data_IF_651085702070
#
_entry.id   IF_651085702070
#
_cell.length_a   1.000
_cell.length_b   1.000
_cell.length_c   1.000
_cell.angle_alpha   90.00
_cell.angle_beta   90.00
_cell.angle_gamma   90.00
#
_symmetry.space_group_name_H-M   'P 1'
#
loop_
_entity.id
_entity.type
_entity.pdbx_description
1 polymer ?
#
# COMPACT_ATOMS: atom_id res chain seq x y z
N UNK A 1 -15.03 -4.42 -8.32
CA UNK A 1 -14.39 -3.21 -8.82
C UNK A 1 -13.46 -2.78 -7.15
N UNK A 2 -14.31 -1.73 -6.19
CA UNK A 2 -13.49 -1.38 -5.04
C UNK A 2 -12.99 -2.49 -4.25
N UNK A 3 -13.24 -4.23 -4.09
CA UNK A 3 -12.28 -5.15 -3.62
C UNK A 3 -10.93 -5.12 -4.58
N UNK A 4 -11.09 -5.06 -5.68
CA UNK A 4 -10.21 -5.34 -6.87
C UNK A 4 -8.86 -4.02 -6.51
N UNK A 5 -9.58 -2.75 -6.56
CA UNK A 5 -8.71 -2.06 -5.84
C UNK A 5 -7.99 -1.95 -4.69
N UNK A 6 -8.73 -2.54 -3.77
CA UNK A 6 -7.86 -2.88 -2.72
C UNK A 6 -6.61 -3.99 -2.70
N UNK A 7 -7.07 -4.74 -3.55
CA UNK A 7 -5.89 -6.04 -3.51
C UNK A 7 -5.02 -5.76 -4.61
N UNK A 8 -5.24 -4.36 -5.76
CA UNK A 8 -4.55 -3.93 -6.36
C UNK A 8 -3.10 -3.01 -5.81
N UNK A 9 -3.58 -2.09 -4.92
CA UNK A 9 -3.27 -1.22 -3.82
C UNK A 9 -2.23 -2.15 -2.31
N UNK A 10 -2.64 -2.65 -2.43
CA UNK A 10 -2.04 -4.16 -1.80
C UNK A 10 -0.80 -4.38 -2.44
N UNK A 11 -0.92 -5.14 -3.41
CA UNK A 11 -0.29 -5.78 -4.48
C UNK A 11 1.16 -4.63 -4.65
N UNK A 12 0.54 -3.23 -4.76
CA UNK A 12 1.33 -2.29 -5.51
C UNK A 12 2.42 -2.05 -3.96
N UNK A 13 1.89 -1.84 -2.79
CA UNK A 13 2.56 -1.45 -1.99
C UNK A 13 3.86 -2.23 -1.43
N UNK A 14 3.01 -3.73 -1.77
CA UNK A 14 4.38 -5.05 -1.25
C UNK A 14 5.08 -4.72 -1.99
N UNK A 15 4.76 -4.45 -3.92
CA UNK A 15 5.67 -4.43 -4.37
C UNK A 15 7.15 -3.12 -4.12
N UNK A 16 6.68 -2.27 -3.63
CA UNK A 16 7.60 -1.37 -3.51
C UNK A 16 8.28 -1.36 -1.98
N UNK A 17 7.72 -2.17 -1.15
CA UNK A 17 8.12 -2.52 0.10
C UNK A 17 9.49 -3.48 -0.65
N UNK A 18 9.30 -4.86 -1.24
CA UNK A 18 9.80 -5.73 -1.65
C UNK A 18 11.08 -4.82 -2.40
N UNK A 19 10.89 -4.17 -3.34
CA UNK A 19 11.82 -3.16 -3.84
C UNK A 19 12.95 -2.53 -3.13
N UNK A 20 12.30 -2.32 -1.96
CA UNK A 20 13.25 -1.51 -0.97
C UNK A 20 13.63 -2.11 0.06
N UNK A 21 14.13 -3.38 -0.28
CA UNK A 21 14.38 -4.38 0.54
C UNK A 21 16.11 -3.74 1.40
N UNK A 22 16.81 -3.32 0.41
CA UNK A 22 18.04 -2.90 1.02
C UNK A 22 17.98 -1.84 1.94
N UNK A 23 17.21 -0.72 1.16
CA UNK A 23 17.06 0.49 2.43
C UNK A 23 16.24 0.08 3.49
N UNK A 24 15.09 -1.11 3.55
CA UNK A 24 14.50 -0.69 4.60
C UNK A 24 15.13 -1.79 5.96
N UNK A 25 16.43 -2.51 5.74
CA UNK A 25 17.19 -3.00 6.28
C UNK A 25 18.50 -2.61 7.11
N UNK A 26 18.84 -1.07 6.14
CA UNK A 26 19.78 -0.35 6.92
C UNK A 26 18.51 0.66 7.47
N UNK A 27 17.80 0.84 7.53
CA UNK A 27 16.92 2.16 8.23
C UNK A 27 17.50 2.20 9.54
N UNK A 28 17.05 3.39 10.05
CA UNK A 28 17.70 3.48 11.70
C UNK A 28 16.16 3.07 12.80
N UNK A 29 16.00 2.28 13.42
CA UNK A 29 14.75 2.23 14.02
C UNK A 29 14.82 2.57 15.17
N UNK A 30 15.85 2.97 16.25
CA UNK A 30 16.35 3.47 17.36
C UNK A 30 15.22 4.44 17.85
N UNK A 31 14.82 4.28 19.05
CA UNK A 31 14.03 4.15 19.73
C UNK A 31 14.24 4.65 21.50
N UNK A 32 15.58 4.26 21.47
CA UNK A 32 15.94 4.36 22.89
C UNK A 32 15.65 3.25 23.78
N UNK A 33 15.36 1.96 23.03
CA UNK A 33 14.97 0.92 23.68
C UNK A 33 15.83 -0.18 22.83
N UNK A 34 17.05 -0.60 23.67
CA UNK A 34 18.03 -1.86 22.16
C UNK A 34 17.22 -3.08 21.95
N UNK A 35 16.65 -3.17 22.95
CA UNK A 35 16.01 -4.88 22.93
C UNK A 35 14.98 -4.49 21.64
N UNK A 36 13.64 -4.01 21.97
CA UNK A 36 12.66 -3.42 21.17
C UNK A 36 13.56 -2.97 19.33
N UNK A 37 14.40 -2.12 19.58
CA UNK A 37 15.23 -1.95 18.06
C UNK A 37 15.75 -2.49 17.34
N UNK A 38 16.62 -3.93 18.08
CA UNK A 38 17.13 -5.36 17.30
C UNK A 38 15.64 -6.43 17.09
N UNK A 39 14.92 -6.27 17.74
CA UNK A 39 14.00 -7.24 17.53
C UNK A 39 12.91 -6.60 16.57
N UNK A 40 12.63 -5.42 16.27
CA UNK A 40 12.48 -4.60 14.65
C UNK A 40 12.90 -4.89 13.77
N UNK A 41 14.41 -4.66 14.04
CA UNK A 41 15.31 -5.01 12.87
C UNK A 41 15.14 -6.64 12.34
N UNK A 42 15.05 -7.27 13.20
CA UNK A 42 14.98 -8.87 12.56
C UNK A 42 13.24 -9.03 12.45
N UNK A 43 12.28 -8.77 12.49
CA UNK A 43 11.06 -8.47 12.07
C UNK A 43 10.88 -7.95 10.80
N UNK A 44 11.57 -6.58 11.02
CA UNK A 44 11.42 -6.15 9.12
C UNK A 44 12.51 -7.48 8.26
N UNK A 45 13.46 -7.84 8.57
CA UNK A 45 14.14 -8.41 7.74
C UNK A 45 13.36 -10.08 7.60
N UNK A 46 12.86 -10.72 8.21
CA UNK A 46 11.50 -11.73 8.26
C UNK A 46 10.54 -11.48 7.49
N UNK A 47 10.13 -10.37 7.60
CA UNK A 47 9.36 -9.57 6.21
C UNK A 47 9.71 -9.49 4.95
N UNK A 48 11.11 -8.78 4.65
CA UNK A 48 11.71 -8.90 3.34
C UNK A 48 12.29 -9.98 3.28
N UNK A 49 12.18 -11.09 3.87
CA UNK A 49 12.81 -12.35 3.01
C UNK A 49 11.83 -13.37 3.14
N UNK A 50 11.07 -13.00 3.48
CA UNK A 50 9.69 -14.40 2.87
C UNK A 50 9.63 -15.18 2.24
N UNK A 51 10.09 -16.17 1.92
CA UNK A 51 9.89 -17.00 0.60
C UNK A 51 8.18 -17.19 -0.27
N UNK A 52 7.05 -16.98 0.84
CA UNK A 52 6.22 -16.99 0.35
C UNK A 52 5.60 -15.49 -0.53
N UNK A 53 6.57 -14.61 0.21
CA UNK A 53 5.91 -12.96 0.15
C UNK A 53 6.66 -12.67 -1.78
N UNK A 54 8.01 -13.22 -2.06
CA UNK A 54 8.68 -13.31 -3.00
C UNK A 54 8.32 -14.04 -4.01
N UNK A 55 7.70 -14.99 -3.45
CA UNK A 55 7.23 -15.88 -5.11
C UNK A 55 5.93 -15.69 -4.96
N UNK A 56 4.92 -15.35 -4.06
CA UNK A 56 3.46 -14.64 -4.41
C UNK A 56 3.29 -13.07 -5.05
N UNK A 57 4.61 -12.32 -5.36
CA UNK A 57 4.63 -11.10 -5.89
C UNK A 57 4.93 -11.38 -7.53
N UNK A 58 3.69 -11.93 -8.59
CA UNK A 58 3.49 -11.57 -9.60
C UNK A 58 3.42 -10.56 -9.89
N UNK A 59 4.48 -9.66 -10.97
CA UNK A 59 4.18 -8.12 -11.39
C UNK A 59 2.66 -7.97 -11.68
N UNK A 60 2.07 -7.34 -10.89
CA UNK A 60 0.92 -6.71 -11.01
C UNK A 60 0.30 -5.68 -11.75
N UNK A 61 1.26 -5.50 -12.37
CA UNK A 61 1.48 -4.17 -13.50
C UNK A 61 3.03 -4.33 -14.31
N UNK A 62 2.20 -3.88 -15.57
CA UNK A 62 3.60 -3.57 -16.36
C UNK A 62 4.23 -2.30 -15.89
N UNK A 63 5.21 -2.66 -15.02
CA UNK A 63 6.54 -1.56 -14.69
C UNK A 63 6.87 -0.85 -15.73
N UNK A 64 6.92 -1.34 -16.86
CA UNK A 64 7.44 -0.41 -18.44
C UNK A 64 6.22 0.47 -19.05
N UNK A 65 5.49 -0.34 -18.55
CA UNK A 65 4.04 0.26 -19.38
C UNK A 65 3.74 1.39 -18.76
N UNK A 66 3.74 1.77 -17.31
CA UNK A 66 3.11 2.62 -16.31
C UNK A 66 4.45 3.44 -16.52
N UNK A 67 5.78 3.55 -16.84
CA UNK A 67 7.01 4.26 -16.16
C UNK A 67 7.78 4.67 -16.97
N UNK A 68 7.85 3.28 -18.22
CA UNK A 68 9.40 3.87 -19.38
C UNK A 68 8.75 4.36 -20.49
N UNK A 69 7.71 5.33 -20.74
CA UNK A 69 7.46 6.45 -21.49
C UNK A 69 8.04 7.58 -21.42
N UNK A 70 8.03 8.13 -22.93
CA UNK A 70 9.29 9.58 -22.77
C UNK A 70 8.51 10.70 -22.03
N UNK A 71 7.68 10.67 -21.08
CA UNK A 71 6.68 11.41 -20.31
C UNK A 71 7.07 10.73 -18.59
N UNK A 72 7.85 9.80 -18.39
CA UNK A 72 7.63 9.27 -17.35
C UNK A 72 7.89 10.18 -15.72
N UNK A 73 9.33 11.31 -16.20
CA UNK A 73 9.90 12.19 -15.34
C UNK A 73 8.72 13.34 -15.13
N UNK A 74 7.53 14.00 -16.04
CA UNK A 74 7.06 14.75 -16.03
C UNK A 74 5.64 14.17 -15.62
N UNK A 75 5.42 12.69 -15.76
CA UNK A 75 4.07 12.07 -14.88
C UNK A 75 4.59 11.92 -13.37
N UNK A 76 5.91 11.53 -13.17
CA UNK A 76 6.26 11.46 -11.81
C UNK A 76 5.94 12.81 -10.72
N UNK A 77 6.20 14.07 -11.30
CA UNK A 77 6.43 15.28 -10.82
C UNK A 77 4.65 15.56 -10.63
N UNK A 78 3.64 15.02 -11.55
CA UNK A 78 2.18 14.97 -11.65
C UNK A 78 1.91 14.33 -10.61
N UNK A 79 2.42 13.27 -10.48
CA UNK A 79 1.49 12.59 -9.56
C UNK A 79 2.18 13.54 -8.09
N UNK A 80 3.43 13.62 -7.75
CA UNK A 80 3.82 14.10 -6.23
C UNK A 80 3.02 15.56 -6.06
N UNK A 81 2.65 16.08 -7.18
CA UNK A 81 1.65 17.44 -6.54
C UNK A 81 0.38 17.07 -6.41
N UNK A 82 0.00 15.76 -7.07
CA UNK A 82 -1.17 15.40 -6.81
C UNK A 82 -1.21 15.06 -4.75
N UNK A 83 -0.35 14.52 -4.82
CA UNK A 83 -0.17 13.63 -3.58
C UNK A 83 -0.18 14.85 -2.58
N UNK A 84 0.35 15.68 -2.27
CA UNK A 84 0.66 17.49 -1.82
C UNK A 84 -0.85 17.58 -1.75
N UNK A 85 -1.48 17.84 -2.86
CA UNK A 85 -2.63 18.60 -2.89
C UNK A 85 -3.86 17.64 -1.89
N UNK A 86 -3.76 16.42 -2.62
CA UNK A 86 -4.49 15.12 -1.56
C UNK A 86 -4.10 15.34 0.19
N UNK A 87 -2.72 15.51 0.57
CA UNK A 87 -2.47 16.05 1.80
C UNK A 87 -2.86 17.12 2.39
N UNK A 88 -3.22 18.23 1.57
CA UNK A 88 -3.61 19.41 1.70
C UNK A 88 -5.25 19.31 2.49
N UNK A 89 -5.98 18.68 1.49
CA UNK A 89 -7.16 18.34 1.80
C UNK A 89 -7.53 17.73 3.25
N UNK A 90 -6.50 16.50 3.52
CA UNK A 90 -6.43 15.89 4.83
C UNK A 90 -6.79 16.84 5.77
N UNK A 91 -6.19 18.46 5.65
CA UNK A 91 -5.92 19.14 6.77
C UNK A 91 -7.46 19.81 6.87
N UNK A 92 -8.19 19.18 6.02
CA UNK A 92 -10.15 20.07 6.31
C UNK A 92 -10.67 18.88 6.81
N UNK A 93 -9.71 18.03 7.26
CA UNK A 93 -10.61 16.72 7.57
C UNK A 93 -11.03 16.94 9.12
N UNK A 94 -12.11 17.37 10.03
CA UNK A 94 -12.11 18.07 11.43
C UNK A 94 -12.19 16.31 12.12
N UNK A 95 -12.49 14.95 11.52
CA UNK A 95 -12.10 14.10 12.63
C UNK A 95 -10.68 13.63 12.36
N UNK A 96 -10.19 13.74 14.23
CA UNK A 96 -8.79 14.01 13.80
C UNK A 96 -8.07 12.87 13.83
N UNK A 97 -8.84 11.82 14.15
CA UNK A 97 -7.96 10.31 13.95
C UNK A 97 -8.23 10.03 12.50
N UNK A 98 -9.14 10.55 11.91
CA UNK A 98 -9.80 9.89 10.16
C UNK A 98 -8.10 11.22 9.65
N UNK A 99 -7.97 12.73 10.09
CA UNK A 99 -7.18 13.28 9.29
C UNK A 99 -5.79 13.00 9.85
N UNK A 100 -5.17 12.23 10.70
CA UNK A 100 -4.20 11.51 10.72
C UNK A 100 -3.84 10.62 10.20
N UNK A 101 -5.02 9.07 10.43
CA UNK A 101 -4.47 8.23 9.18
C UNK A 101 -4.72 8.19 7.85
N UNK A 102 -5.04 9.54 6.99
CA UNK A 102 -5.64 9.65 6.01
C UNK A 102 -4.57 10.58 5.24
N UNK A 103 -3.59 11.10 6.33
CA UNK A 103 -2.32 11.52 5.99
C UNK A 103 -1.54 10.72 6.32
N UNK A 104 -1.23 9.40 7.02
CA UNK A 104 -0.48 8.47 7.23
C UNK A 104 -0.44 7.27 5.45
N UNK A 105 -1.36 7.57 5.85
CA UNK A 105 -1.66 6.56 4.20
C UNK A 105 -1.58 7.17 2.95
N UNK A 106 -1.86 8.70 2.98
CA UNK A 106 -1.31 9.20 1.66
C UNK A 106 -0.01 9.22 1.32
N UNK A 107 1.14 9.48 2.69
CA UNK A 107 2.53 9.78 2.34
C UNK A 107 2.77 8.75 2.48
N UNK A 108 2.26 7.21 2.51
CA UNK A 108 2.83 5.80 2.50
C UNK A 108 2.72 5.19 1.22
N UNK A 109 1.51 6.06 0.51
CA UNK A 109 0.98 5.64 -1.22
C UNK A 109 2.53 6.28 -2.04
N UNK A 110 2.57 7.62 -1.39
CA UNK A 110 3.68 8.30 -2.12
C UNK A 110 5.25 8.14 -1.82
N UNK A 111 5.59 7.25 -0.81
CA UNK A 111 6.65 6.59 -0.54
C UNK A 111 6.37 5.62 -1.08
N UNK A 112 6.07 4.51 -1.25
CA UNK A 112 5.39 3.42 -2.22
C UNK A 112 5.89 3.83 -4.04
N UNK A 113 5.34 4.80 -4.42
CA UNK A 113 5.82 5.50 -5.93
C UNK A 113 7.38 6.49 -5.89
N UNK A 114 7.33 6.75 -4.66
CA UNK A 114 8.94 7.04 -4.79
C UNK A 114 10.12 5.97 -4.83
N UNK A 115 9.44 4.98 -4.31
CA UNK A 115 10.02 3.84 -4.71
C UNK A 115 10.34 2.86 -5.57
N UNK A 116 9.56 2.70 -6.27
CA UNK A 116 9.15 2.31 -7.71
C UNK A 116 9.70 3.20 -8.85
N UNK A 117 9.81 4.34 -8.50
CA UNK A 117 10.46 5.72 -9.69
C UNK A 117 11.82 5.73 -9.07
N UNK A 118 11.82 5.07 -8.42
CA UNK A 118 13.84 5.04 -7.84
C UNK A 118 14.88 3.91 -8.33
N UNK A 119 13.91 2.67 -7.99
CA UNK A 119 14.52 1.67 -8.60
C UNK A 119 14.87 1.26 -9.88
N UNK A 120 13.76 1.25 -10.74
CA UNK A 120 13.75 1.09 -12.11
C UNK A 120 13.95 1.99 -13.15
N UNK A 121 15.01 2.79 -13.19
CA UNK A 121 15.51 4.08 -13.46
C UNK A 121 17.16 3.73 -14.02
N UNK A 122 17.00 2.91 -14.24
CA UNK A 122 18.68 2.38 -14.52
C UNK A 122 19.74 3.42 -15.32
N UNK A 123 19.31 4.85 -15.76
CA UNK A 123 19.88 5.41 -16.02
C UNK A 123 20.17 6.36 -15.28
N UNK A 124 19.87 7.04 -14.07
CA UNK A 124 20.22 7.86 -13.07
C UNK A 124 21.63 7.91 -11.90
N UNK A 125 22.36 6.98 -12.37
CA UNK A 125 23.63 7.13 -11.61
C UNK A 125 23.81 7.74 -10.05
N UNK A 126 23.25 8.95 -9.76
CA UNK A 126 23.93 9.49 -8.82
C UNK A 126 22.61 9.90 -7.91
N UNK A 127 20.79 9.27 -8.23
CA UNK A 127 19.84 10.08 -7.31
C UNK A 127 19.83 8.78 -5.93
N UNK A 128 20.91 8.43 -5.30
CA UNK A 128 20.43 7.68 -3.93
C UNK A 128 18.89 7.73 -3.42
N UNK A 129 18.27 6.81 -3.36
CA UNK A 129 16.99 6.96 -3.00
C UNK A 129 17.46 6.84 -1.24
N UNK A 130 17.03 8.15 -0.90
CA UNK A 130 16.76 8.07 0.49
C UNK A 130 15.21 8.65 1.32
N UNK A 131 15.03 7.34 2.03
CA UNK A 131 13.92 7.34 2.83
C UNK A 131 13.94 8.23 3.83
N UNK A 132 13.58 8.62 4.79
CA UNK A 132 13.12 9.50 5.34
C UNK A 132 12.41 8.47 6.96
N UNK A 133 12.65 8.96 8.16
CA UNK A 133 12.18 7.93 9.24
C UNK A 133 10.42 7.80 9.05
N UNK A 134 9.75 8.90 8.84
CA UNK A 134 8.44 9.22 8.50
C UNK A 134 7.82 8.63 7.26
N UNK A 135 8.79 8.72 6.25
CA UNK A 135 8.36 7.49 5.46
C UNK A 135 8.31 6.49 5.98
N UNK A 136 9.21 6.04 6.13
CA UNK A 136 9.49 4.24 6.25
C UNK A 136 8.37 3.81 7.40
N UNK A 137 7.61 4.97 8.59
CA UNK A 137 7.11 4.41 9.48
C UNK A 137 5.52 4.39 8.03
N UNK A 138 5.55 5.17 7.52
CA UNK A 138 4.18 5.69 6.79
C UNK A 138 3.84 4.20 5.76
N UNK A 139 4.79 3.83 5.14
CA UNK A 139 5.04 2.68 4.08
C UNK A 139 4.65 1.20 5.25
N UNK A 140 5.36 0.93 6.25
CA UNK A 140 4.70 -0.09 7.19
C UNK A 140 3.75 -0.38 7.30
N UNK A 141 3.04 1.00 8.07
CA UNK A 141 1.67 1.44 8.29
C UNK A 141 0.41 1.64 7.44
N UNK A 142 0.66 1.58 6.57
CA UNK A 142 0.24 1.62 5.39
C UNK A 142 -0.08 0.21 5.23
N UNK A 143 0.95 -0.88 4.82
CA UNK A 143 0.94 -2.07 4.08
C UNK A 143 0.67 -2.78 4.97
N UNK A 144 0.67 -2.34 6.59
CA UNK A 144 -0.05 -3.35 7.91
C UNK A 144 -1.97 -3.36 7.33
N UNK A 145 -2.16 -1.75 7.44
CA UNK A 145 -3.59 -1.61 7.25
C UNK A 145 -3.98 -1.97 5.94
N UNK A 146 -3.51 -1.86 4.78
CA UNK A 146 -3.70 -2.74 3.25
C UNK A 146 -3.67 -4.34 3.70
N UNK A 147 -2.90 -5.13 4.27
CA UNK A 147 -3.23 -6.34 5.04
C UNK A 147 -3.79 -6.54 6.00
N UNK A 148 -4.63 -6.08 6.71
CA UNK A 148 -5.58 -5.95 7.88
C UNK A 148 -7.32 -6.18 6.90
N UNK A 149 -6.82 -5.41 6.04
CA UNK A 149 -8.38 -5.11 4.63
C UNK A 149 -8.34 -5.97 4.30
N UNK A 150 -7.76 -6.39 3.88
CA UNK A 150 -7.73 -7.84 2.69
C UNK A 150 -7.98 -9.31 3.32
N UNK A 151 -7.15 -9.23 4.59
CA UNK A 151 -7.75 -10.35 5.42
C UNK A 151 -8.89 -10.43 5.66
N UNK A 152 -9.81 -8.95 6.24
CA UNK A 152 -11.30 -8.85 6.17
C UNK A 152 -11.94 -9.50 5.57
N UNK A 153 -11.36 -8.84 4.32
CA UNK A 153 -12.88 -9.20 3.08
C UNK A 153 -12.04 -11.00 3.04
N UNK A 154 -11.18 -11.08 2.93
CA UNK A 154 -10.97 -12.17 2.77
C UNK A 154 -11.72 -13.53 3.15
N UNK A 155 -11.79 -12.95 5.09
CA UNK A 155 -12.71 -13.62 5.80
C UNK A 155 -14.33 -13.61 6.24
N UNK A 156 -14.64 -12.61 5.71
CA UNK A 156 -16.07 -12.02 5.48
C UNK A 156 -16.53 -12.18 4.10
N UNK A 157 -15.78 -12.03 3.16
CA UNK A 157 -16.36 -12.64 1.56
C UNK A 157 -16.96 -13.43 1.63
N UNK A 158 -17.02 -14.94 1.77
CA UNK A 158 -17.93 -15.74 1.41
C UNK A 158 -18.71 -15.60 2.26
N UNK A 159 -19.41 -15.19 3.68
CA UNK A 159 -20.08 -15.29 4.70
C UNK A 159 -21.14 -13.61 3.99
N UNK A 160 -20.75 -12.46 3.62
CA UNK A 160 -21.21 -11.62 2.88
C UNK A 160 -22.13 -12.42 1.47
N UNK A 161 -20.97 -12.89 0.75
CA UNK A 161 -21.71 -13.52 -0.44
C UNK A 161 -22.61 -14.27 -0.19
N UNK A 162 -23.39 -15.15 0.76
CA UNK A 162 -23.80 -16.32 1.03
C UNK A 162 -25.37 -15.35 1.75
N UNK A 163 -24.85 -14.34 2.36
CA UNK A 163 -26.31 -13.21 2.82
C UNK A 163 -26.65 -12.60 1.42
N UNK A 164 -26.20 -12.18 0.77
CA UNK A 164 -26.76 -11.41 -0.79
C UNK A 164 -27.28 -12.78 -1.51
N UNK A 165 -26.88 -14.14 -1.03
CA UNK A 165 -27.41 -15.02 -2.15
C UNK A 165 -29.34 -14.95 -1.39
N UNK A 166 -29.22 -15.35 0.07
CA UNK A 166 -29.97 -15.05 0.60
C UNK A 166 -31.00 -14.56 0.55
N UNK A 167 -30.60 -13.30 0.58
CA UNK A 167 -31.56 -11.77 0.08
C UNK A 167 -31.85 -11.91 -0.95
N UNK A 168 -31.45 -12.30 -2.37
CA UNK A 168 -31.94 -12.67 -3.72
C UNK A 168 -32.75 -13.90 -3.58
N UNK A 169 -33.06 -14.36 -2.61
CA UNK A 169 -33.90 -15.60 -2.76
C UNK A 169 -35.03 -15.48 -1.95
N UNK A 170 -35.09 -14.18 -1.42
CA UNK A 170 -36.31 -14.04 -0.64
C UNK A 170 -37.28 -12.83 -1.31
N UNK A 171 -37.23 -12.50 -2.52
CA UNK A 171 -37.54 -11.53 -3.37
C UNK A 171 -38.52 -11.67 -4.51
N UNK A 172 -39.00 -13.39 -4.61
CA UNK A 172 -40.16 -13.62 -5.76
C UNK A 172 -41.14 -14.99 -5.03
N UNK A 173 -42.01 -14.23 -4.83
CA UNK A 173 -43.63 -14.66 -5.22
C UNK A 173 -44.43 -13.72 -5.28
N UNK A 174 -45.21 -13.68 -6.58
CA UNK A 174 -46.47 -13.20 -6.71
C UNK A 174 -47.08 -13.93 -6.47
N UNK A 175 -47.70 -13.51 -5.50
CA UNK A 175 -49.29 -14.34 -5.06
C UNK A 175 -50.26 -14.00 -5.16
N UNK A 176 -50.74 -13.87 -6.78
CA UNK A 176 -52.08 -13.95 -7.17
C UNK A 176 -53.37 -14.69 -6.30
N UNK A 177 -54.18 -13.70 -5.95
CA UNK A 177 -55.59 -14.23 -6.12
C UNK A 177 -57.16 -13.98 -6.58
N UNK A 178 -57.32 -15.13 -7.58
CA UNK A 178 -58.77 -15.18 -8.34
C UNK A 178 -59.63 -13.86 -8.54
#
# INVERSE_FOLDING_TARGET
ERVQNLYFTYLFVLRAVTKAADYLEQAEYNTGNPEEDLKTQSLVKQLLYNPKLRSACPLPFDEAKLWQGENGPELKQEIQKQFRNISAIMDCVGCEKCRLWGKLQVLGLGTALKILFSVDGENHLNQSLQLQRNEVIALVNLLNRLSESVNFVHEKGPSIEDVIKQQSSSTVKPVFPI
#
